data_IF_122367356305
#
_entry.id   IF_122367356305
#
_cell.length_a   1.000
_cell.length_b   1.000
_cell.length_c   1.000
_cell.angle_alpha   90.00
_cell.angle_beta   90.00
_cell.angle_gamma   90.00
#
_symmetry.space_group_name_H-M   'P 1'
#
loop_
_entity.id
_entity.type
_entity.pdbx_description
1 polymer ?
#
# COMPACT_ATOMS: atom_id res chain seq x y z
N UNK A 1 48.19 -54.04 28.83
CA UNK A 1 47.42 -53.46 28.24
C UNK A 1 46.35 -53.12 28.40
N UNK A 2 46.33 -51.57 28.90
CA UNK A 2 45.72 -50.50 29.96
C UNK A 2 44.45 -50.17 29.47
N UNK A 3 43.37 -50.79 29.75
CA UNK A 3 42.16 -49.99 30.04
C UNK A 3 41.70 -48.53 30.18
N UNK A 4 40.98 -47.96 28.60
CA UNK A 4 40.37 -46.80 29.06
C UNK A 4 39.11 -46.30 29.57
N UNK A 5 38.62 -45.45 30.07
CA UNK A 5 37.05 -45.08 29.88
C UNK A 5 37.12 -44.20 31.47
N UNK A 6 37.23 -43.11 31.39
CA UNK A 6 36.21 -42.15 30.61
C UNK A 6 35.27 -41.32 32.10
N UNK A 7 35.46 -40.40 32.63
CA UNK A 7 34.58 -39.86 32.94
C UNK A 7 33.52 -38.72 32.45
N UNK A 8 32.41 -39.33 33.44
CA UNK A 8 30.84 -38.24 32.88
C UNK A 8 30.99 -37.45 34.27
N UNK A 9 31.01 -36.32 33.43
CA UNK A 9 31.04 -35.08 34.62
C UNK A 9 28.96 -34.71 34.71
N UNK A 10 28.17 -33.62 34.92
CA UNK A 10 26.93 -33.76 34.98
C UNK A 10 25.92 -34.15 35.41
N UNK A 11 25.32 -33.88 36.79
CA UNK A 11 24.86 -32.56 37.41
C UNK A 11 24.17 -31.50 36.41
N UNK A 12 22.53 -31.90 36.32
CA UNK A 12 21.52 -30.44 36.41
C UNK A 12 20.80 -30.21 35.39
N UNK A 13 19.93 -29.51 35.37
CA UNK A 13 19.15 -28.67 35.43
C UNK A 13 18.20 -28.37 34.20
N UNK A 14 16.63 -28.39 34.15
CA UNK A 14 15.83 -27.79 33.87
C UNK A 14 15.39 -28.16 32.39
N UNK A 15 14.53 -28.58 32.36
CA UNK A 15 13.08 -28.88 31.31
C UNK A 15 12.37 -27.59 30.97
N UNK A 16 12.90 -26.96 30.27
CA UNK A 16 12.37 -25.85 30.04
C UNK A 16 10.56 -25.65 28.96
N UNK A 17 9.66 -25.65 29.48
CA UNK A 17 8.46 -25.63 28.85
C UNK A 17 7.89 -25.19 27.66
N UNK A 18 8.00 -25.87 26.29
CA UNK A 18 7.69 -25.05 25.53
C UNK A 18 6.28 -24.74 25.36
N UNK A 19 5.90 -23.71 25.50
CA UNK A 19 4.45 -22.79 25.22
C UNK A 19 4.77 -22.18 23.46
N UNK A 20 3.97 -23.37 23.01
CA UNK A 20 3.10 -22.75 21.57
C UNK A 20 2.33 -21.97 21.43
N UNK A 21 2.89 -20.85 21.41
CA UNK A 21 1.43 -19.82 21.04
C UNK A 21 1.15 -19.36 19.84
N UNK A 22 -0.11 -20.19 19.14
CA UNK A 22 -0.28 -19.68 17.80
C UNK A 22 -1.50 -18.40 18.53
N UNK A 23 -1.13 -17.60 18.17
CA UNK A 23 -1.75 -16.62 18.16
C UNK A 23 -2.26 -15.68 16.65
N UNK A 24 -3.56 -16.11 15.92
CA UNK A 24 -3.91 -15.19 15.02
C UNK A 24 -5.24 -14.79 15.55
N UNK A 25 -5.62 -13.58 15.42
CA UNK A 25 -6.55 -12.19 15.56
C UNK A 25 -6.60 -11.33 16.11
N UNK A 26 -7.20 -10.21 15.37
CA UNK A 26 -6.51 -8.94 16.10
C UNK A 26 -6.94 -8.44 16.83
N UNK A 27 -6.23 -7.55 17.24
CA UNK A 27 -6.52 -6.10 17.93
C UNK A 27 -4.98 -5.14 17.53
N UNK A 28 -5.49 -3.86 17.38
CA UNK A 28 -4.34 -3.14 17.39
C UNK A 28 -3.46 -2.51 18.37
N UNK A 29 -2.33 -2.52 18.17
CA UNK A 29 -0.90 -1.83 19.55
C UNK A 29 -0.85 -0.30 18.48
N UNK A 30 -1.61 0.55 19.52
CA UNK A 30 -0.70 2.32 19.59
C UNK A 30 0.64 1.49 20.10
N UNK A 31 1.53 1.72 19.04
CA UNK A 31 2.90 1.28 19.92
C UNK A 31 3.63 1.43 18.55
N UNK A 32 4.79 2.80 19.21
CA UNK A 32 5.75 3.22 18.21
C UNK A 32 7.00 2.38 18.52
N UNK A 33 7.37 1.69 17.17
CA UNK A 33 8.54 0.49 17.42
C UNK A 33 9.68 1.26 15.90
N UNK A 34 10.55 1.16 16.40
CA UNK A 34 11.89 1.94 15.69
C UNK A 34 12.47 1.18 14.43
N UNK A 35 11.54 0.51 13.74
CA UNK A 35 11.83 0.27 12.17
C UNK A 35 11.12 0.26 11.25
N UNK A 36 11.32 1.74 10.58
CA UNK A 36 10.82 1.99 9.42
C UNK A 36 10.30 1.07 8.53
N UNK A 37 9.20 0.29 8.58
CA UNK A 37 8.48 -0.34 7.53
C UNK A 37 7.61 0.98 6.76
N UNK A 38 8.42 0.40 6.16
CA UNK A 38 8.64 1.28 4.03
C UNK A 38 6.52 1.53 3.50
N UNK A 39 6.31 2.44 2.93
CA UNK A 39 5.19 3.19 2.69
C UNK A 39 4.12 2.01 2.16
N UNK A 40 3.59 0.82 3.29
CA UNK A 40 2.73 0.16 2.40
C UNK A 40 1.00 0.61 2.48
N UNK A 41 0.48 0.75 1.13
CA UNK A 41 -0.90 1.23 1.58
C UNK A 41 -1.44 -0.48 2.09
N UNK A 42 -2.35 0.32 2.95
CA UNK A 42 -3.93 -0.33 3.68
C UNK A 42 -4.11 -1.25 3.15
N UNK A 43 -3.92 -1.72 1.53
CA UNK A 43 -4.83 -2.49 1.23
C UNK A 43 -3.67 -2.95 -0.28
N UNK A 44 -3.68 -4.29 -0.63
CA UNK A 44 -3.08 -4.74 -1.41
C UNK A 44 -2.81 -4.29 -3.15
N UNK A 45 -4.48 -3.99 -3.74
CA UNK A 45 -4.30 -3.61 -4.32
C UNK A 45 -4.05 -2.11 -4.70
N UNK A 46 -3.91 -1.24 -3.74
CA UNK A 46 -3.46 -0.15 -3.78
C UNK A 46 -1.65 0.36 -4.23
N UNK A 47 -1.33 -1.03 -3.50
CA UNK A 47 0.22 -1.46 -3.90
C UNK A 47 0.67 -1.62 -5.50
N UNK A 48 -0.53 -2.15 -6.16
CA UNK A 48 0.07 -2.29 -7.72
C UNK A 48 -0.40 -0.71 -8.31
N UNK A 49 -1.03 0.18 -7.82
CA UNK A 49 -1.04 1.80 -8.35
C UNK A 49 0.42 1.97 -8.39
N UNK A 50 1.71 1.66 -7.53
CA UNK A 50 2.92 2.00 -7.66
C UNK A 50 2.90 3.81 -7.07
N UNK A 51 2.22 3.70 -6.26
CA UNK A 51 2.31 5.05 -5.62
C UNK A 51 1.76 6.32 -6.87
N UNK A 52 0.71 5.66 -7.83
CA UNK A 52 -0.51 5.96 -8.58
C UNK A 52 0.29 7.25 -9.18
N UNK A 53 -0.29 8.28 -10.07
CA UNK A 53 -0.42 9.36 -10.74
C UNK A 53 -0.19 10.61 -9.65
N UNK A 54 -0.35 10.78 -8.28
CA UNK A 54 0.00 11.43 -7.29
C UNK A 54 1.30 11.20 -7.10
N UNK A 55 1.81 9.73 -6.58
CA UNK A 55 3.38 10.05 -6.48
C UNK A 55 4.35 10.78 -7.67
N UNK A 56 4.18 11.02 -8.76
CA UNK A 56 4.51 11.60 -10.04
C UNK A 56 4.12 12.58 -10.07
N UNK A 57 3.17 13.30 -9.10
CA UNK A 57 2.57 14.64 -8.97
C UNK A 57 3.73 15.65 -8.74
N UNK A 58 5.10 15.56 -8.47
CA UNK A 58 5.90 16.49 -7.87
C UNK A 58 5.36 17.58 -6.54
N UNK A 59 4.71 16.85 -5.99
CA UNK A 59 3.72 17.50 -4.79
C UNK A 59 4.31 16.44 -3.92
N UNK A 60 4.89 17.23 -2.79
CA UNK A 60 5.05 16.65 -1.33
C UNK A 60 3.62 15.91 -0.45
N UNK A 61 3.30 14.92 -0.68
CA UNK A 61 1.86 14.95 0.80
C UNK A 61 2.78 14.00 2.17
N UNK A 62 1.99 14.03 2.63
CA UNK A 62 2.27 13.43 4.22
C UNK A 62 1.91 12.10 3.74
N UNK A 63 1.99 10.69 4.54
CA UNK A 63 1.54 9.35 4.26
C UNK A 63 0.39 9.40 4.55
N UNK A 64 -0.43 10.32 5.26
CA UNK A 64 -2.05 9.80 5.44
C UNK A 64 -2.58 10.23 4.06
N UNK A 65 -1.82 11.75 3.73
CA UNK A 65 -2.89 12.65 2.20
C UNK A 65 -2.47 11.26 1.17
N UNK A 66 -0.75 10.88 1.09
CA UNK A 66 -1.09 10.19 0.44
C UNK A 66 -1.82 8.93 -0.07
N UNK A 67 -1.99 8.44 1.12
CA UNK A 67 -2.75 7.02 1.07
C UNK A 67 -4.36 7.46 0.47
N UNK A 68 -4.62 8.41 1.58
CA UNK A 68 -6.13 8.83 0.92
C UNK A 68 -6.39 9.23 -0.52
N UNK A 69 -5.28 10.14 -1.37
CA UNK A 69 -5.42 10.28 -2.52
C UNK A 69 -5.04 8.92 -3.54
N UNK A 70 -4.41 7.87 -2.83
CA UNK A 70 -4.00 6.62 -3.97
C UNK A 70 -5.29 5.89 -4.19
N UNK A 71 -6.47 6.21 -3.30
CA UNK A 71 -7.88 5.88 -2.33
C UNK A 71 -9.12 6.13 -3.62
N UNK A 72 -8.38 6.94 -3.71
CA UNK A 72 -9.45 8.19 -4.86
C UNK A 72 -8.92 7.93 -6.20
N UNK A 73 -7.57 7.60 -6.72
CA UNK A 73 -7.62 7.04 -7.25
C UNK A 73 -7.83 5.64 -7.75
N UNK A 74 -7.62 4.64 -6.88
CA UNK A 74 -8.24 3.32 -7.36
C UNK A 74 -9.93 3.36 -7.52
N UNK A 75 -10.57 4.29 -6.45
CA UNK A 75 -11.85 4.11 -6.94
C UNK A 75 -12.47 4.77 -8.04
N UNK A 76 -12.01 6.10 -8.69
CA UNK A 76 -11.80 6.24 -9.81
C UNK A 76 -12.12 5.01 -11.16
N UNK A 77 -10.77 4.50 -10.86
CA UNK A 77 -10.32 3.70 -11.93
C UNK A 77 -11.87 2.66 -11.42
N UNK A 78 -11.99 2.45 -10.41
CA UNK A 78 -12.27 0.77 -9.94
C UNK A 78 -14.19 1.13 -10.17
N UNK A 79 -14.98 2.20 -9.52
CA UNK A 79 -16.62 2.27 -9.77
C UNK A 79 -16.71 3.68 -10.14
N UNK A 80 -15.92 4.67 -10.52
CA UNK A 80 -16.66 5.78 -10.78
C UNK A 80 -16.81 5.77 -12.05
N UNK A 81 -18.23 6.70 -12.79
CA UNK A 81 -18.32 6.37 -13.77
C UNK A 81 -17.84 7.50 -14.62
N UNK A 82 -17.87 7.68 -15.97
CA UNK A 82 -17.08 8.23 -16.77
C UNK A 82 -17.46 9.69 -16.69
N UNK A 83 -16.34 10.53 -16.20
CA UNK A 83 -16.67 11.71 -15.85
C UNK A 83 -16.82 12.04 -14.33
N UNK A 84 -16.72 10.77 -13.38
CA UNK A 84 -17.70 11.29 -12.23
C UNK A 84 -16.29 11.85 -11.48
N UNK A 85 -16.22 12.95 -10.54
CA UNK A 85 -15.46 13.30 -9.80
C UNK A 85 -15.31 12.15 -8.52
N UNK A 86 -14.41 11.93 -7.63
CA UNK A 86 -14.43 11.07 -6.54
C UNK A 86 -12.83 12.07 -6.02
N UNK A 87 -13.72 12.81 -5.05
CA UNK A 87 -12.89 13.71 -4.20
C UNK A 87 -13.02 12.61 -3.24
N UNK A 88 -11.64 13.73 -2.39
CA UNK A 88 -10.85 13.37 -1.32
C UNK A 88 -10.11 14.05 -0.46
N UNK A 89 -10.55 14.26 0.90
CA UNK A 89 -9.63 15.03 1.51
C UNK A 89 -9.00 14.73 2.98
N UNK A 90 -7.89 14.83 2.78
CA UNK A 90 -6.47 15.03 3.87
C UNK A 90 -6.46 15.69 4.93
N UNK A 91 -5.46 16.15 5.60
CA UNK A 91 -5.21 16.74 6.59
C UNK A 91 -4.80 18.25 6.36
N UNK A 92 -3.41 17.98 5.45
CA UNK A 92 -2.69 19.24 5.14
C UNK A 92 -3.01 19.37 3.55
N UNK A 93 -4.13 18.48 2.82
CA UNK A 93 -3.83 18.37 1.40
C UNK A 93 -6.07 17.77 1.16
N UNK A 94 -6.16 18.96 -0.12
CA UNK A 94 -7.09 17.84 -0.88
C UNK A 94 -7.11 17.55 -2.44
N UNK A 95 -8.14 16.35 -2.47
CA UNK A 95 -8.44 16.56 -4.08
C UNK A 95 -9.51 15.97 -4.57
N UNK A 96 -9.07 16.04 -6.09
CA UNK A 96 -10.33 15.15 -6.51
C UNK A 96 -9.61 14.08 -7.82
N UNK A 97 -10.26 13.10 -8.44
CA UNK A 97 -10.09 12.20 -9.54
C UNK A 97 -11.04 12.08 -10.03
N UNK A 98 -10.87 12.10 -11.46
CA UNK A 98 -11.83 11.78 -12.81
C UNK A 98 -11.00 10.63 -13.43
N UNK A 99 -11.68 10.08 -13.70
CA UNK A 99 -11.46 8.55 -14.98
C UNK A 99 -12.42 8.80 -16.24
N UNK A 100 -12.10 8.56 -17.40
CA UNK A 100 -12.48 9.12 -18.76
C UNK A 100 -12.68 7.50 -18.88
N UNK A 101 -13.20 7.62 -20.42
CA UNK A 101 -13.76 6.10 -20.79
C UNK A 101 -13.19 5.02 -20.77
N UNK A 102 -12.70 3.60 -20.78
CA UNK A 102 -12.05 2.88 -21.01
C UNK A 102 -11.51 2.91 -22.04
N UNK A 103 -10.92 2.34 -22.29
CA UNK A 103 -9.91 1.82 -23.97
C UNK A 103 -9.17 0.97 -24.30
N UNK A 104 -8.67 0.35 -24.93
CA UNK A 104 -7.75 -0.90 -25.29
C UNK A 104 -6.59 -0.86 -25.37
N UNK A 105 -5.57 -1.34 -24.82
CA UNK A 105 -3.99 -1.74 -24.94
C UNK A 105 -4.05 -2.34 -25.54
N UNK A 106 -3.84 -3.41 -26.78
CA UNK A 106 -3.27 -4.74 -27.02
C UNK A 106 -4.75 -5.50 -26.20
N UNK A 107 -4.42 -6.43 -25.18
CA UNK A 107 -6.07 -6.99 -24.63
C UNK A 107 -6.05 -6.54 -22.97
N UNK A 108 -5.72 -5.53 -22.62
CA UNK A 108 -5.88 -4.84 -21.51
C UNK A 108 -7.14 -3.67 -21.77
N UNK A 109 -7.81 -3.33 -20.29
CA UNK A 109 -8.76 -2.39 -20.78
C UNK A 109 -7.95 -1.19 -19.82
N UNK A 110 -7.73 -0.12 -19.96
CA UNK A 110 -6.96 0.89 -19.43
C UNK A 110 -8.43 1.99 -19.27
N UNK A 111 -7.57 2.86 -18.79
CA UNK A 111 -8.28 3.97 -18.13
C UNK A 111 -7.46 5.65 -17.89
N UNK A 112 -7.54 6.23 -18.59
CA UNK A 112 -7.10 7.89 -18.72
C UNK A 112 -7.59 8.28 -17.59
N UNK A 113 -6.56 8.86 -16.59
CA UNK A 113 -7.68 9.52 -15.50
C UNK A 113 -6.61 11.02 -15.12
N UNK A 114 -7.41 11.72 -14.52
CA UNK A 114 -6.46 13.00 -13.82
C UNK A 114 -6.78 13.18 -11.94
N UNK A 115 -6.03 13.83 -11.89
CA UNK A 115 -5.73 13.80 -9.93
C UNK A 115 -5.62 15.70 -10.07
N UNK A 116 -6.86 15.96 -9.29
CA UNK A 116 -6.32 17.63 -9.17
C UNK A 116 -6.20 17.91 -7.52
N UNK A 117 -5.37 18.22 -7.02
CA UNK A 117 -4.59 18.20 -5.77
C UNK A 117 -4.52 20.01 -5.03
N UNK A 118 -5.27 20.37 -4.49
CA UNK A 118 -4.75 21.33 -3.57
C UNK A 118 -4.21 21.38 -2.26
N UNK A 119 -2.32 22.00 -2.56
CA UNK A 119 -1.91 21.82 -0.93
C UNK A 119 -1.06 23.32 -0.88
N UNK A 120 -1.48 23.51 0.75
CA UNK A 120 -0.97 25.04 0.81
C UNK A 120 -1.49 25.95 0.16
N UNK A 121 -3.46 26.21 -0.61
CA UNK A 121 -3.79 26.62 -1.24
C UNK A 121 -3.40 26.81 -2.72
N UNK A 122 -2.09 26.05 -2.97
CA UNK A 122 -1.95 26.34 -4.30
C UNK A 122 -2.52 24.83 -5.41
N UNK A 123 -2.90 24.72 -6.26
CA UNK A 123 -3.73 24.01 -7.21
C UNK A 123 -2.59 23.15 -7.86
N UNK A 124 -2.31 21.86 -8.20
CA UNK A 124 -1.82 20.99 -8.94
C UNK A 124 -2.63 19.70 -9.97
N UNK A 125 -2.45 19.99 -11.10
CA UNK A 125 -3.39 18.58 -11.46
C UNK A 125 -2.14 18.17 -12.74
N UNK A 126 -2.63 16.54 -12.48
CA UNK A 126 -1.63 15.76 -13.42
C UNK A 126 -2.48 14.91 -14.04
N UNK A 127 -1.97 14.22 -14.77
CA UNK A 127 -2.87 13.27 -15.98
C UNK A 127 -1.73 11.95 -15.95
N UNK A 128 -2.69 10.84 -16.25
CA UNK A 128 -1.91 9.45 -16.41
C UNK A 128 -2.94 8.26 -16.52
N UNK A 129 -2.71 7.17 -17.06
CA UNK A 129 -3.71 6.09 -17.52
C UNK A 129 -3.20 4.75 -16.36
N UNK A 130 -4.16 4.41 -16.01
CA UNK A 130 -3.57 2.90 -15.54
C UNK A 130 -4.66 1.28 -16.42
N UNK A 131 -3.78 0.04 -16.33
CA UNK A 131 -5.00 -0.47 -17.41
C UNK A 131 -5.21 -1.74 -16.31
N UNK A 132 -5.91 -1.85 -16.12
CA UNK A 132 -6.54 -3.64 -15.36
C UNK A 132 -6.09 -4.54 -15.77
N UNK A 133 -5.32 -5.35 -14.77
CA UNK A 133 -4.79 -6.52 -14.53
C UNK A 133 -5.67 -7.64 -14.48
N UNK A 134 -5.98 -9.16 -15.27
CA UNK A 134 -6.84 -10.22 -14.91
C UNK A 134 -6.89 -10.40 -13.45
N UNK A 135 -5.90 -10.33 -12.39
CA UNK A 135 -6.42 -10.11 -10.95
C UNK A 135 -7.00 -9.45 -10.28
N UNK A 136 -8.04 -8.39 -11.35
CA UNK A 136 -8.50 -7.41 -10.25
C UNK A 136 -7.91 -5.89 -9.89
N UNK A 137 -6.52 -6.19 -10.23
CA UNK A 137 -5.11 -4.52 -9.69
C UNK A 137 -5.38 -4.06 -10.52
N UNK A 138 -5.00 -2.67 -10.74
CA UNK A 138 -4.50 -1.54 -11.35
C UNK A 138 -3.32 -1.42 -11.60
N UNK A 139 -2.33 -1.39 -12.58
CA UNK A 139 -1.10 -1.13 -13.04
C UNK A 139 -0.70 0.38 -13.87
N UNK A 140 -0.09 1.51 -13.58
CA UNK A 140 0.63 2.44 -14.24
C UNK A 140 0.97 1.99 -15.60
N UNK A 141 0.14 3.07 -16.42
CA UNK A 141 0.43 2.72 -18.08
C UNK A 141 1.72 3.65 -17.97
N UNK A 142 2.99 3.26 -18.22
CA UNK A 142 4.14 4.36 -18.06
C UNK A 142 5.08 3.38 -19.48
#
# INVERSE_FOLDING_TARGET
MRSLVSRPALLSILCVSMLSACTTTGTRPSGGGLFGRSSQPSTPFLANLEGGIVGRSGVQLDRGDQTKALEAEYKALETAPVGTPVSWTGDDAKGQVVANAPYQVGNQNCRQYSHSLTVDGRETRVRGAACRNADGSWSPLT
#
